data_IF_359914343731
#
_entry.id   IF_359914343731
#
_cell.length_a   1.000
_cell.length_b   1.000
_cell.length_c   1.000
_cell.angle_alpha   90.00
_cell.angle_beta   90.00
_cell.angle_gamma   90.00
#
_symmetry.space_group_name_H-M   'P 1'
#
loop_
_entity.id
_entity.type
_entity.pdbx_description
1 polymer ?
#
# COMPACT_ATOMS: atom_id res chain seq x y z
N UNK A 1 -30.80 -9.43 12.96
CA UNK A 1 -29.41 -9.08 13.27
C UNK A 1 -28.74 -9.31 14.69
N UNK A 2 -28.24 -10.63 14.89
CA UNK A 2 -28.26 -9.94 16.66
C UNK A 2 -26.69 -9.27 16.92
N UNK A 3 -26.88 -7.71 16.96
CA UNK A 3 -25.70 -6.76 17.51
C UNK A 3 -24.88 -8.08 18.32
N UNK A 4 -23.40 -7.92 18.10
CA UNK A 4 -22.65 -8.78 19.22
C UNK A 4 -22.07 -7.56 19.77
N UNK A 5 -22.10 -8.06 21.46
CA UNK A 5 -21.50 -7.17 22.23
C UNK A 5 -19.95 -6.72 22.05
N UNK A 6 -19.74 -5.54 22.47
CA UNK A 6 -18.05 -5.05 21.99
C UNK A 6 -17.79 -6.16 22.78
N UNK A 7 -17.99 -6.37 24.68
CA UNK A 7 -17.19 -6.95 25.52
C UNK A 7 -17.29 -8.42 25.14
N UNK A 8 -17.52 -9.00 24.21
CA UNK A 8 -17.31 -10.77 23.48
C UNK A 8 -16.34 -11.00 22.32
N UNK A 9 -15.88 -9.30 22.10
CA UNK A 9 -15.25 -9.47 21.10
C UNK A 9 -13.99 -9.39 21.78
N UNK A 10 -13.75 -8.75 22.42
CA UNK A 10 -12.52 -8.91 23.62
C UNK A 10 -12.29 -9.76 24.22
N UNK A 11 -13.37 -11.00 25.03
CA UNK A 11 -13.30 -11.33 25.43
C UNK A 11 -12.85 -12.81 24.59
N UNK A 12 -13.16 -12.71 22.84
CA UNK A 12 -13.00 -13.63 22.47
C UNK A 12 -11.33 -13.22 22.27
N UNK A 13 -11.11 -12.09 21.60
CA UNK A 13 -9.14 -12.04 21.51
C UNK A 13 -8.59 -12.33 22.77
N UNK A 14 -9.15 -12.50 23.98
CA UNK A 14 -8.39 -12.83 25.39
C UNK A 14 -8.55 -14.07 25.77
N UNK A 15 -9.14 -15.03 24.40
CA UNK A 15 -9.69 -16.24 24.87
C UNK A 15 -8.26 -17.24 24.21
N UNK A 16 -7.81 -17.85 24.84
CA UNK A 16 -7.02 -19.30 24.62
C UNK A 16 -6.71 -19.17 23.38
N UNK A 17 -8.09 -19.47 22.17
CA UNK A 17 -7.68 -19.59 20.84
C UNK A 17 -6.72 -18.82 20.10
N UNK A 18 -7.39 -17.60 20.42
CA UNK A 18 -6.08 -16.41 19.93
C UNK A 18 -5.05 -16.35 20.37
N UNK A 19 -4.59 -16.21 21.77
CA UNK A 19 -3.78 -16.32 22.47
C UNK A 19 -2.75 -16.72 22.26
N UNK A 20 -2.82 -18.61 22.01
CA UNK A 20 -1.93 -19.39 21.33
C UNK A 20 -1.70 -19.40 19.69
N UNK A 21 -2.62 -18.84 18.90
CA UNK A 21 -2.42 -18.80 18.23
C UNK A 21 -1.45 -17.46 17.41
N UNK A 22 -1.88 -16.61 18.06
CA UNK A 22 -0.87 -15.38 18.51
C UNK A 22 0.33 -15.06 18.79
N UNK A 23 0.32 -16.34 19.83
CA UNK A 23 2.26 -16.27 20.03
C UNK A 23 2.98 -17.06 19.52
N UNK A 24 2.39 -18.14 19.18
CA UNK A 24 3.09 -19.16 18.26
C UNK A 24 3.52 -18.48 16.89
N UNK A 25 2.70 -17.73 16.16
CA UNK A 25 3.09 -16.37 15.32
C UNK A 25 4.07 -15.88 15.78
N UNK A 26 3.95 -15.12 16.82
CA UNK A 26 5.17 -14.20 17.31
C UNK A 26 6.56 -15.28 17.80
N UNK A 27 6.73 -16.14 18.44
CA UNK A 27 7.67 -16.73 18.31
C UNK A 27 8.02 -17.57 17.46
N UNK A 28 7.54 -18.31 16.23
CA UNK A 28 8.08 -18.62 15.22
C UNK A 28 8.59 -17.24 14.46
N UNK A 29 8.41 -16.12 14.51
CA UNK A 29 8.88 -14.79 13.49
C UNK A 29 9.87 -14.58 14.31
N UNK A 30 9.72 -13.74 15.64
CA UNK A 30 10.94 -13.21 16.37
C UNK A 30 11.35 -13.88 17.66
N UNK A 31 11.13 -15.22 17.76
CA UNK A 31 11.53 -16.49 18.72
C UNK A 31 13.53 -15.96 19.58
N UNK A 32 13.59 -15.71 18.08
CA UNK A 32 15.12 -15.45 17.99
C UNK A 32 15.56 -13.69 18.97
N UNK A 33 14.61 -13.02 19.50
CA UNK A 33 14.54 -12.04 19.84
C UNK A 33 14.79 -11.89 21.38
N UNK A 34 15.53 -11.96 22.18
CA UNK A 34 14.87 -12.16 23.77
C UNK A 34 13.65 -11.38 24.61
N UNK A 35 13.54 -10.43 23.83
CA UNK A 35 12.22 -9.07 23.80
C UNK A 35 11.12 -9.69 23.25
N UNK A 36 11.03 -10.97 22.71
CA UNK A 36 9.88 -11.18 21.56
C UNK A 36 8.64 -11.33 22.64
N UNK A 37 8.60 -11.36 24.22
CA UNK A 37 7.46 -11.53 24.54
C UNK A 37 6.59 -10.51 24.70
N UNK A 38 7.46 -9.61 25.26
CA UNK A 38 6.99 -8.05 25.53
C UNK A 38 6.73 -7.35 24.37
N UNK A 39 7.35 -7.65 23.41
CA UNK A 39 6.34 -6.91 21.79
C UNK A 39 5.04 -7.85 21.45
N UNK A 40 4.92 -8.89 21.63
CA UNK A 40 3.48 -9.61 21.39
C UNK A 40 2.65 -9.55 22.06
N UNK A 41 2.85 -8.98 23.99
CA UNK A 41 2.05 -8.44 24.98
C UNK A 41 1.83 -7.11 24.67
N UNK A 42 2.07 -6.20 24.36
CA UNK A 42 2.33 -4.79 23.64
C UNK A 42 1.36 -4.86 22.35
N UNK A 43 1.86 -5.23 21.25
CA UNK A 43 0.71 -5.92 20.06
C UNK A 43 -0.57 -6.57 20.08
N UNK A 44 -0.24 -7.29 20.91
CA UNK A 44 -1.97 -7.78 21.46
C UNK A 44 -2.80 -7.11 22.14
N UNK A 45 -2.29 -6.34 23.46
CA UNK A 45 -2.70 -5.02 23.71
C UNK A 45 -3.36 -4.26 22.27
N UNK A 46 -2.58 -3.50 21.57
CA UNK A 46 -2.61 -2.80 20.49
C UNK A 46 -3.92 -3.43 19.48
N UNK A 47 -4.07 -4.14 18.86
CA UNK A 47 -4.60 -5.43 18.78
C UNK A 47 -6.14 -5.45 19.22
N UNK A 48 -6.07 -5.78 20.72
CA UNK A 48 -7.59 -5.42 21.65
C UNK A 48 -7.89 -4.06 21.33
N UNK A 49 -7.17 -2.31 21.54
CA UNK A 49 -7.38 -1.19 21.27
C UNK A 49 -8.25 -1.16 19.99
N UNK A 50 -7.68 -1.71 19.03
CA UNK A 50 -8.10 -1.43 17.38
C UNK A 50 -9.35 -2.15 17.12
N UNK A 51 -9.53 -3.50 17.81
CA UNK A 51 -10.97 -4.05 17.46
C UNK A 51 -11.90 -3.58 18.51
N UNK A 52 -11.67 -3.13 19.66
CA UNK A 52 -12.77 -2.34 20.19
C UNK A 52 -13.36 -0.95 19.58
N UNK A 53 -12.51 -0.08 18.58
CA UNK A 53 -12.70 1.02 17.72
C UNK A 53 -13.68 0.47 16.32
N UNK A 54 -13.15 -0.77 16.04
CA UNK A 54 -14.42 -1.03 14.90
C UNK A 54 -16.15 -1.01 15.12
N UNK A 55 -16.70 -0.52 13.92
CA UNK A 55 -18.26 -1.09 14.33
C UNK A 55 -18.46 -1.94 14.97
N UNK A 56 -20.16 -2.05 15.25
CA UNK A 56 -20.07 -3.36 16.31
C UNK A 56 -20.92 -4.35 15.29
N UNK A 57 -20.97 -3.97 13.91
CA UNK A 57 -21.82 -4.72 12.37
C UNK A 57 -20.69 -5.46 11.78
N UNK A 58 -19.19 -5.07 12.43
CA UNK A 58 -18.04 -5.59 11.41
C UNK A 58 -17.44 -7.15 11.96
N UNK A 59 -17.85 -8.15 11.32
CA UNK A 59 -17.55 -9.46 11.90
C UNK A 59 -16.11 -9.45 11.82
N UNK A 60 -15.71 -10.27 12.57
CA UNK A 60 -14.38 -10.12 12.72
C UNK A 60 -13.73 -11.30 12.47
N UNK A 61 -13.26 -11.39 11.24
CA UNK A 61 -12.60 -12.52 10.52
C UNK A 61 -11.02 -12.68 10.99
N UNK A 62 -11.15 -14.12 11.08
CA UNK A 62 -9.58 -14.59 11.39
C UNK A 62 -8.47 -13.74 10.56
N UNK A 63 -8.67 -13.47 9.21
CA UNK A 63 -8.18 -12.52 8.51
C UNK A 63 -7.76 -11.39 8.88
N UNK A 64 -8.60 -10.60 9.35
CA UNK A 64 -8.49 -9.11 9.97
C UNK A 64 -8.09 -8.76 11.07
N UNK A 65 -8.08 -10.08 11.92
CA UNK A 65 -7.37 -10.32 13.33
C UNK A 65 -5.80 -10.21 13.15
N UNK A 66 -5.52 -11.51 12.15
CA UNK A 66 -4.04 -11.63 11.73
C UNK A 66 -3.49 -10.64 11.10
N UNK A 67 -3.92 -9.81 10.38
CA UNK A 67 -3.22 -8.81 9.55
C UNK A 67 -3.29 -7.59 10.52
N UNK A 68 -4.36 -7.33 11.51
CA UNK A 68 -4.05 -6.42 12.45
C UNK A 68 -2.89 -6.29 13.58
N UNK A 69 -2.91 -7.85 13.73
CA UNK A 69 -1.75 -7.75 14.94
C UNK A 69 -0.64 -8.34 14.37
N UNK A 70 -0.31 -8.63 13.03
CA UNK A 70 0.69 -8.52 12.45
C UNK A 70 1.52 -6.88 12.30
N UNK A 71 0.21 -5.90 11.96
CA UNK A 71 0.80 -4.20 11.68
C UNK A 71 1.26 -4.06 12.95
N UNK A 72 0.40 -4.55 14.02
CA UNK A 72 0.85 -3.95 15.64
C UNK A 72 2.09 -4.64 16.01
N UNK A 73 2.66 -5.55 15.62
CA UNK A 73 3.80 -6.47 16.07
C UNK A 73 4.82 -5.72 15.43
N UNK A 74 4.74 -5.12 14.02
CA UNK A 74 5.99 -4.84 13.63
C UNK A 74 5.73 -3.43 14.02
N UNK A 75 4.69 -2.98 14.21
CA UNK A 75 4.84 -1.37 14.53
C UNK A 75 5.63 -1.21 15.89
N UNK A 76 5.32 -1.97 17.64
CA UNK A 76 5.78 -2.73 18.75
C UNK A 76 7.32 -2.24 18.06
N UNK A 77 7.69 -3.60 17.49
CA UNK A 77 8.92 -3.97 16.77
C UNK A 77 9.75 -3.18 16.54
N UNK A 78 9.38 -1.86 16.01
CA UNK A 78 9.79 -0.72 14.88
C UNK A 78 9.57 0.39 16.12
N UNK A 79 9.12 0.47 16.88
CA UNK A 79 9.18 1.51 18.40
C UNK A 79 10.72 0.98 19.21
N UNK A 80 10.47 -0.40 19.29
CA UNK A 80 11.69 -0.48 20.33
C UNK A 80 13.10 -0.82 19.56
N UNK A 81 13.13 -1.18 18.55
CA UNK A 81 14.78 -1.46 17.26
C UNK A 81 15.15 -0.14 16.83
N UNK A 82 13.80 0.73 16.21
CA UNK A 82 13.87 1.93 15.36
C UNK A 82 13.24 1.09 13.95
N UNK A 83 13.69 1.72 13.01
CA UNK A 83 13.51 1.61 11.43
C UNK A 83 15.14 1.27 11.53
N UNK A 84 15.49 0.15 10.40
CA UNK A 84 16.50 -0.20 10.45
C UNK A 84 17.13 1.19 9.13
N UNK A 85 18.16 2.34 9.85
CA UNK A 85 18.58 3.20 8.71
C UNK A 85 19.47 2.85 8.35
N UNK A 86 20.57 3.72 7.32
CA UNK A 86 21.76 3.65 6.58
C UNK A 86 22.67 3.94 8.11
N UNK A 87 23.89 3.59 8.34
CA UNK A 87 24.61 4.57 8.87
C UNK A 87 25.41 6.17 8.51
N UNK A 88 25.41 6.72 9.70
CA UNK A 88 25.51 8.36 8.81
C UNK A 88 26.58 8.24 7.27
N UNK A 89 27.51 7.41 7.34
CA UNK A 89 28.61 7.43 5.93
C UNK A 89 27.70 7.12 4.54
N UNK A 90 27.04 6.56 5.00
CA UNK A 90 26.16 6.18 3.80
C UNK A 90 24.30 7.09 3.54
N UNK A 91 24.09 7.73 5.07
CA UNK A 91 22.98 9.18 4.96
C UNK A 91 24.20 10.12 3.87
N UNK A 92 25.15 10.40 4.12
CA UNK A 92 25.90 11.63 3.26
C UNK A 92 25.51 11.86 2.24
N UNK A 93 25.01 10.41 1.14
CA UNK A 93 24.55 9.92 0.16
C UNK A 93 22.94 10.02 0.03
N UNK A 94 22.63 11.38 0.75
CA UNK A 94 21.33 11.24 0.97
C UNK A 94 20.18 10.50 0.20
N UNK A 95 19.35 10.73 -0.61
CA UNK A 95 18.17 9.56 -1.38
C UNK A 95 19.17 8.31 -1.58
N UNK A 96 20.09 8.34 -2.28
CA UNK A 96 21.11 7.37 -3.04
C UNK A 96 21.35 6.57 -1.85
N UNK A 97 22.00 6.86 -1.00
CA UNK A 97 22.50 6.37 0.17
C UNK A 97 21.08 4.92 0.79
N UNK A 98 20.58 5.82 1.20
CA UNK A 98 18.62 5.04 1.38
C UNK A 98 18.21 4.14 0.79
N UNK A 99 18.29 4.32 -0.66
CA UNK A 99 17.77 3.39 -1.62
C UNK A 99 19.13 2.22 -1.70
N UNK A 100 20.44 1.96 -1.65
CA UNK A 100 21.07 1.76 -1.93
C UNK A 100 20.94 0.56 -0.24
N UNK A 101 20.63 1.12 0.65
CA UNK A 101 20.40 0.66 2.08
C UNK A 101 19.19 -0.54 1.81
N UNK A 102 17.68 -0.23 1.22
CA UNK A 102 16.79 -0.51 1.25
C UNK A 102 16.95 -1.18 0.20
N UNK A 103 17.67 -1.12 -1.07
CA UNK A 103 18.03 -2.52 -2.00
C UNK A 103 18.62 -3.39 -1.68
N UNK A 104 19.75 -3.11 -0.63
CA UNK A 104 20.66 -4.31 -0.28
C UNK A 104 20.05 -5.10 0.62
N UNK A 105 20.39 -4.04 1.67
CA UNK A 105 19.99 -5.08 2.92
C UNK A 105 18.43 -5.09 3.46
N UNK A 106 17.18 -4.75 3.27
CA UNK A 106 16.15 -4.95 3.15
C UNK A 106 15.54 -5.63 2.26
N UNK A 107 15.77 -5.20 1.02
CA UNK A 107 15.01 -6.12 0.18
C UNK A 107 16.10 -7.57 -1.20
N UNK A 108 16.94 -7.08 -0.09
CA UNK A 108 18.25 -8.27 -0.66
C UNK A 108 18.53 -8.56 -2.30
N UNK A 109 18.10 -7.32 -2.56
CA UNK A 109 18.31 -7.19 -4.34
C UNK A 109 20.01 -7.85 -4.52
N UNK A 110 19.95 -8.34 -5.87
CA UNK A 110 21.23 -8.95 -6.29
C UNK A 110 22.31 -7.09 -6.81
N UNK A 111 23.48 -7.39 -6.73
CA UNK A 111 24.69 -6.08 -7.02
C UNK A 111 23.82 -5.68 -8.71
N UNK A 112 24.02 -6.50 -9.65
CA UNK A 112 23.27 -6.02 -10.81
C UNK A 112 22.02 -5.33 -10.64
N UNK A 113 21.17 -5.80 -9.94
CA UNK A 113 19.43 -5.41 -10.01
C UNK A 113 19.81 -3.52 -9.50
N UNK A 114 20.90 -3.63 -8.55
CA UNK A 114 20.47 -2.48 -7.88
C UNK A 114 20.89 -1.65 -8.91
N UNK A 115 22.05 -1.65 -9.40
CA UNK A 115 22.86 -0.74 -10.79
C UNK A 115 21.31 -0.41 -11.34
N UNK A 116 21.19 -1.35 -12.33
CA UNK A 116 20.20 -1.39 -12.88
C UNK A 116 18.89 -0.27 -12.16
N UNK A 117 18.14 -0.68 -11.08
CA UNK A 117 17.43 -0.14 -10.40
C UNK A 117 17.78 1.84 -10.42
N UNK A 118 19.92 1.92 -9.76
CA UNK A 118 20.01 3.09 -9.64
C UNK A 118 19.56 3.95 -11.13
N UNK A 119 20.35 3.70 -12.11
CA UNK A 119 20.46 4.00 -12.96
C UNK A 119 19.34 4.59 -13.93
N UNK A 120 18.21 3.52 -13.37
CA UNK A 120 17.11 3.68 -14.29
C UNK A 120 16.24 5.26 -13.56
N UNK A 121 16.41 4.80 -11.89
CA UNK A 121 16.13 5.89 -11.15
C UNK A 121 16.65 7.21 -11.37
N UNK A 122 17.92 7.57 -11.85
CA UNK A 122 19.02 8.42 -12.30
C UNK A 122 18.32 9.41 -13.65
N UNK A 123 17.93 8.14 -14.47
CA UNK A 123 17.29 8.83 -16.11
C UNK A 123 15.60 9.21 -15.70
N UNK A 124 15.16 9.04 -14.71
CA UNK A 124 13.44 9.21 -14.59
C UNK A 124 13.53 10.66 -13.81
N UNK A 125 14.76 10.96 -13.15
CA UNK A 125 14.68 12.24 -12.27
C UNK A 125 15.50 13.61 -13.40
N UNK A 126 16.32 13.28 -14.44
CA UNK A 126 16.87 13.77 -15.67
C UNK A 126 15.49 14.29 -16.68
N UNK A 127 14.60 13.37 -16.67
CA UNK A 127 13.46 13.74 -17.52
C UNK A 127 12.86 14.59 -16.91
N UNK A 128 12.33 14.48 -15.58
CA UNK A 128 11.10 15.21 -14.44
C UNK A 128 11.36 16.51 -14.73
N UNK A 129 13.03 16.91 -14.69
CA UNK A 129 13.08 18.90 -14.85
C UNK A 129 12.98 19.33 -15.98
N UNK A 130 13.12 18.70 -17.26
CA UNK A 130 12.71 19.28 -18.55
C UNK A 130 11.45 20.45 -18.86
N UNK A 131 10.75 19.56 -17.84
CA UNK A 131 8.99 20.09 -18.45
C UNK A 131 8.79 21.98 -17.49
N UNK A 132 9.77 21.68 -16.92
CA UNK A 132 9.71 23.48 -16.23
C UNK A 132 10.38 24.46 -16.67
N UNK A 133 11.88 24.37 -17.39
CA UNK A 133 12.37 24.88 -17.68
C UNK A 133 11.94 26.59 -18.62
N UNK A 134 10.42 26.40 -19.35
CA UNK A 134 10.39 27.35 -19.89
C UNK A 134 9.80 28.99 -19.27
N UNK A 135 10.03 29.11 -18.60
CA UNK A 135 9.39 30.35 -18.24
C UNK A 135 9.97 30.93 -17.15
N UNK A 136 11.23 30.77 -16.96
CA UNK A 136 12.18 31.28 -15.55
C UNK A 136 13.40 32.09 -16.54
N UNK A 137 13.18 33.20 -16.89
CA UNK A 137 14.23 34.50 -17.03
C UNK A 137 14.78 34.97 -15.80
N UNK A 138 15.92 33.91 -15.03
CA UNK A 138 16.96 34.19 -14.14
C UNK A 138 18.16 33.96 -13.69
N UNK A 139 19.13 35.06 -13.96
CA UNK A 139 20.51 35.14 -13.87
C UNK A 139 21.01 34.63 -12.55
N UNK A 140 20.79 33.29 -12.39
CA UNK A 140 21.88 32.69 -11.20
C UNK A 140 23.06 31.91 -11.41
N UNK A 141 24.50 32.34 -11.52
CA UNK A 141 25.63 31.45 -11.79
C UNK A 141 25.86 30.58 -10.25
N UNK A 142 25.21 29.39 -10.23
CA UNK A 142 25.40 28.73 -9.40
C UNK A 142 26.11 26.97 -10.04
N UNK A 143 27.31 27.14 -10.22
CA UNK A 143 27.97 26.16 -10.48
C UNK A 143 27.87 24.46 -10.28
N UNK A 144 27.50 24.24 -8.93
CA UNK A 144 27.65 23.08 -8.39
C UNK A 144 27.07 22.01 -8.43
N UNK A 145 25.38 22.35 -9.08
CA UNK A 145 24.10 21.40 -9.34
C UNK A 145 24.49 20.61 -10.35
N UNK A 146 25.14 21.04 -11.94
CA UNK A 146 25.31 20.18 -12.94
C UNK A 146 25.31 18.74 -13.23
N UNK A 147 26.39 18.26 -11.80
CA UNK A 147 27.25 16.98 -11.83
C UNK A 147 26.51 15.69 -12.56
N UNK A 148 25.33 15.62 -12.38
CA UNK A 148 24.16 14.51 -12.22
C UNK A 148 23.19 14.79 -13.00
N UNK A 149 23.45 15.29 -14.51
CA UNK A 149 22.34 15.69 -15.03
C UNK A 149 22.64 14.73 -16.50
N UNK A 150 23.61 14.28 -16.96
CA UNK A 150 24.27 13.04 -18.09
C UNK A 150 23.41 12.18 -17.79
N UNK A 151 22.38 11.43 -18.12
CA UNK A 151 21.76 10.59 -17.99
C UNK A 151 22.23 9.36 -18.50
N UNK A 152 23.77 9.14 -19.12
CA UNK A 152 24.53 8.20 -18.82
C UNK A 152 26.14 7.94 -18.51
N UNK A 153 26.26 8.26 -17.39
CA UNK A 153 27.57 8.48 -17.23
C UNK A 153 28.00 7.47 -16.53
N UNK A 154 29.09 6.63 -17.06
CA UNK A 154 29.97 5.44 -16.34
C UNK A 154 30.89 6.01 -14.64
N UNK A 155 30.12 7.05 -14.86
CA UNK A 155 30.54 7.66 -13.85
C UNK A 155 30.20 7.42 -12.25
N UNK A 156 28.62 7.42 -12.92
CA UNK A 156 27.28 7.51 -11.56
C UNK A 156 27.85 5.53 -11.17
N UNK A 157 27.60 5.03 -12.36
CA UNK A 157 27.74 3.61 -12.26
C UNK A 157 28.83 3.28 -11.55
N UNK A 158 30.21 3.85 -11.13
CA UNK A 158 31.20 3.26 -10.62
C UNK A 158 30.86 3.69 -9.29
N UNK A 159 30.19 5.01 -8.74
CA UNK A 159 30.24 5.44 -7.62
C UNK A 159 29.13 4.68 -6.91
N UNK A 160 28.02 4.21 -7.79
CA UNK A 160 27.23 2.95 -7.21
C UNK A 160 27.96 1.90 -6.51
N UNK A 161 28.80 1.32 -7.78
CA UNK A 161 29.51 0.32 -7.37
C UNK A 161 30.35 0.25 -6.21
N UNK A 162 31.12 1.61 -6.11
CA UNK A 162 32.31 1.68 -5.14
C UNK A 162 31.53 1.53 -3.74
N UNK A 163 30.16 2.53 -3.25
CA UNK A 163 29.20 2.52 -2.39
C UNK A 163 28.84 0.93 -1.91
N UNK A 164 28.55 0.47 -3.09
CA UNK A 164 28.19 -1.25 -2.59
C UNK A 164 29.38 -2.02 -1.85
N UNK A 165 30.72 -2.01 -2.72
CA UNK A 165 31.98 -2.50 -1.91
C UNK A 165 31.48 -2.24 -0.57
N UNK A 166 31.87 -0.42 -0.29
CA UNK A 166 31.83 -0.22 1.06
C UNK A 166 30.86 -0.77 1.73
N UNK A 167 29.80 -0.74 1.39
CA UNK A 167 28.64 -1.53 2.38
C UNK A 167 28.85 -2.29 2.74
N UNK A 168 29.37 -3.92 1.57
CA UNK A 168 29.94 -4.85 2.13
C UNK A 168 31.57 -4.64 2.79
N UNK A 169 32.16 -4.27 3.29
CA UNK A 169 33.26 -3.70 3.90
C UNK A 169 32.89 -3.11 5.46
N UNK A 170 32.28 -2.57 5.24
CA UNK A 170 31.82 -1.80 6.58
C UNK A 170 30.10 -2.65 7.40
N UNK A 171 30.22 -3.87 6.49
CA UNK A 171 28.96 -5.14 6.57
C UNK A 171 27.51 -4.38 7.18
N UNK A 172 27.15 -2.97 6.10
CA UNK A 172 25.92 -2.14 6.40
C UNK A 172 24.88 -3.11 6.58
N UNK A 173 24.66 -4.25 6.31
CA UNK A 173 23.81 -5.14 6.45
C UNK A 173 23.85 -6.12 7.51
N UNK A 174 24.89 -6.40 8.58
CA UNK A 174 24.93 -7.27 9.82
C UNK A 174 23.88 -6.80 10.78
N UNK A 175 22.82 -7.98 11.54
CA UNK A 175 21.54 -7.76 12.27
C UNK A 175 20.18 -7.15 11.36
N UNK A 176 20.31 -6.70 10.15
CA UNK A 176 19.29 -6.55 8.96
C UNK A 176 18.64 -7.10 8.68
N UNK A 177 17.30 -7.82 9.42
CA UNK A 177 16.59 -9.04 8.41
C UNK A 177 16.21 -8.69 6.91
N UNK A 178 16.45 -9.48 6.45
CA UNK A 178 15.34 -9.03 4.49
C UNK A 178 14.25 -9.27 5.15
N UNK A 179 13.69 -8.31 4.38
CA UNK A 179 12.33 -8.33 4.52
C UNK A 179 11.95 -8.73 2.96
N UNK A 180 11.57 -10.22 3.04
CA UNK A 180 11.08 -11.02 2.22
C UNK A 180 9.89 -10.80 1.02
N UNK A 181 9.67 -10.65 0.43
CA UNK A 181 8.37 -10.77 -0.33
C UNK A 181 7.46 -11.40 0.49
N UNK A 182 7.58 -12.92 0.61
CA UNK A 182 7.12 -14.01 0.86
C UNK A 182 6.07 -13.50 2.65
N UNK A 183 7.36 -12.96 3.04
CA UNK A 183 7.31 -12.09 4.54
C UNK A 183 5.76 -11.93 4.53
N UNK A 184 5.30 -10.97 3.34
CA UNK A 184 4.27 -10.53 3.48
C UNK A 184 2.87 -11.26 2.63
N UNK A 185 3.14 -12.64 1.94
CA UNK A 185 2.56 -13.19 1.28
C UNK A 185 2.37 -14.90 1.46
N UNK A 186 3.31 -15.55 2.24
CA UNK A 186 3.60 -16.95 2.60
C UNK A 186 2.54 -17.20 3.52
N UNK A 187 1.67 -16.17 4.65
CA UNK A 187 1.11 -16.88 5.73
C UNK A 187 -0.09 -17.31 5.39
N UNK A 188 -1.01 -16.97 4.19
CA UNK A 188 -2.37 -16.87 3.68
C UNK A 188 -2.66 -18.42 3.89
N UNK A 189 -1.67 -19.09 2.99
CA UNK A 189 -1.63 -20.61 2.47
C UNK A 189 -1.85 -21.33 3.48
N UNK A 190 -1.51 -21.68 4.78
CA UNK A 190 -1.18 -22.65 5.82
C UNK A 190 -2.44 -22.23 6.70
N UNK A 191 -3.44 -21.77 6.24
CA UNK A 191 -4.95 -22.05 6.85
C UNK A 191 -5.53 -23.15 6.11
N UNK A 192 -6.27 -24.13 7.45
CA UNK A 192 -6.65 -25.21 5.94
C UNK A 192 -7.90 -24.83 6.05
N UNK A 193 -8.17 -25.28 4.93
CA UNK A 193 -9.57 -24.78 3.74
C UNK A 193 -11.08 -24.89 4.47
N UNK A 194 -10.81 -25.34 5.27
CA UNK A 194 -11.97 -26.25 6.06
C UNK A 194 -13.56 -24.93 6.65
N UNK A 195 -13.34 -23.63 6.31
CA UNK A 195 -13.76 -22.81 6.62
C UNK A 195 -13.83 -21.31 6.12
N UNK A 196 -14.37 -21.91 4.88
CA UNK A 196 -14.62 -20.99 3.89
C UNK A 196 -16.62 -21.27 3.63
N UNK A 197 -17.13 -20.47 4.66
CA UNK A 197 -19.17 -20.25 4.71
C UNK A 197 -18.63 -18.82 5.39
N UNK A 198 -18.89 -17.21 4.17
CA UNK A 198 -19.83 -16.19 4.97
C UNK A 198 -19.42 -14.95 4.24
N UNK A 199 -20.91 -15.06 4.06
CA UNK A 199 -21.42 -13.94 2.44
C UNK A 199 -20.79 -12.33 2.55
N UNK A 200 -19.18 -12.09 3.12
CA UNK A 200 -18.80 -11.05 3.43
C UNK A 200 -18.20 -10.63 2.29
N UNK A 201 -17.38 -11.67 1.48
CA UNK A 201 -16.82 -11.82 0.31
C UNK A 201 -17.53 -11.12 -0.82
N UNK A 202 -18.78 -11.20 -0.88
CA UNK A 202 -19.34 -11.01 -2.27
C UNK A 202 -19.99 -9.33 -2.05
N UNK A 203 -19.85 -8.87 -0.72
CA UNK A 203 -19.67 -7.13 -0.94
C UNK A 203 -18.94 -6.56 -1.26
N UNK A 204 -17.47 -7.05 -1.11
CA UNK A 204 -16.05 -6.64 -1.43
C UNK A 204 -15.84 -6.86 -3.22
N UNK A 205 -16.26 -8.05 -3.48
CA UNK A 205 -16.51 -8.06 -4.86
C UNK A 205 -17.32 -7.43 -5.80
N UNK A 206 -18.47 -7.17 -5.38
CA UNK A 206 -19.86 -6.73 -5.72
C UNK A 206 -18.72 -4.76 -6.14
N UNK A 207 -18.61 -4.61 -5.21
CA UNK A 207 -17.86 -3.06 -5.41
C UNK A 207 -16.70 -2.67 -6.00
N UNK A 208 -16.26 -3.86 -5.97
CA UNK A 208 -14.41 -3.80 -7.10
C UNK A 208 -15.09 -3.90 -8.29
N UNK A 209 -16.05 -4.81 -8.76
CA UNK A 209 -17.14 -4.82 -10.11
C UNK A 209 -17.82 -3.53 -10.44
N UNK A 210 -18.37 -2.96 -9.38
CA UNK A 210 -19.05 -1.79 -9.36
C UNK A 210 -17.86 -0.62 -10.09
N UNK A 211 -17.10 -0.52 -9.59
CA UNK A 211 -15.62 0.46 -9.52
C UNK A 211 -15.41 0.15 -11.11
N UNK A 212 -15.19 -1.17 -11.62
CA UNK A 212 -14.36 -1.73 -12.68
C UNK A 212 -15.56 -1.22 -13.74
N UNK A 213 -16.69 -1.48 -13.80
CA UNK A 213 -17.58 -1.13 -14.69
C UNK A 213 -17.66 0.39 -14.65
N UNK A 214 -17.95 1.42 -13.46
CA UNK A 214 -17.69 2.38 -13.55
C UNK A 214 -16.95 3.66 -14.24
N UNK A 215 -15.05 2.57 -14.14
CA UNK A 215 -14.19 2.93 -14.78
C UNK A 215 -14.28 2.66 -16.47
N UNK A 216 -15.11 2.22 -16.92
CA UNK A 216 -15.03 1.95 -18.42
C UNK A 216 -13.99 0.68 -18.90
N UNK A 217 -13.59 0.40 -18.30
CA UNK A 217 -13.19 -1.13 -18.19
C UNK A 217 -14.20 -2.12 -19.25
N UNK A 218 -13.92 -2.30 -20.45
CA UNK A 218 -14.22 -3.66 -21.47
C UNK A 218 -14.00 -4.65 -21.02
N UNK A 219 -14.27 -5.18 -19.58
CA UNK A 219 -14.13 -6.14 -19.07
C UNK A 219 -15.17 -7.37 -19.95
N UNK A 220 -14.58 -8.79 -20.12
CA UNK A 220 -15.47 -9.54 -21.20
C UNK A 220 -16.52 -9.72 -20.43
N UNK A 221 -17.95 -9.46 -20.31
CA UNK A 221 -18.47 -10.02 -18.94
C UNK A 221 -19.20 -11.29 -19.19
N UNK A 222 -18.34 -11.83 -19.80
CA UNK A 222 -19.21 -13.26 -20.17
C UNK A 222 -19.51 -14.23 -19.03
N UNK A 223 -19.03 -14.05 -17.89
CA UNK A 223 -18.67 -14.65 -16.98
C UNK A 223 -19.57 -14.61 -15.46
N UNK A 224 -20.45 -13.22 -15.07
CA UNK A 224 -20.87 -13.29 -14.17
C UNK A 224 -22.70 -13.81 -13.99
N UNK A 225 -22.64 -14.42 -12.90
CA UNK A 225 -24.41 -15.51 -12.62
C UNK A 225 -24.71 -14.51 -11.25
N UNK A 226 -25.69 -14.17 -11.75
CA UNK A 226 -26.73 -13.57 -10.81
C UNK A 226 -26.70 -12.11 -10.19
N UNK A 227 -25.28 -11.60 -10.00
CA UNK A 227 -25.39 -10.25 -9.70
C UNK A 227 -25.95 -9.06 -10.99
N UNK A 228 -26.44 -9.59 -12.19
CA UNK A 228 -25.70 -9.08 -13.07
C UNK A 228 -26.79 -7.91 -13.52
N UNK A 229 -28.34 -8.51 -13.02
CA UNK A 229 -29.38 -7.50 -13.56
C UNK A 229 -29.60 -6.24 -12.86
N UNK A 230 -29.07 -5.87 -11.69
CA UNK A 230 -28.45 -4.63 -10.70
C UNK A 230 -27.30 -4.28 -11.09
N UNK A 231 -26.17 -4.69 -12.06
CA UNK A 231 -25.41 -3.80 -12.12
C UNK A 231 -25.35 -3.29 -13.95
N UNK A 232 -26.23 -4.12 -14.71
CA UNK A 232 -26.25 -3.64 -15.78
C UNK A 232 -27.16 -2.74 -15.81
N UNK A 233 -28.87 -2.92 -14.84
CA UNK A 233 -29.51 -1.61 -14.66
C UNK A 233 -28.76 -0.20 -14.13
N UNK A 234 -27.62 -0.48 -13.72
CA UNK A 234 -26.58 0.67 -13.19
C UNK A 234 -26.04 1.22 -14.57
N UNK A 235 -25.33 0.47 -15.30
CA UNK A 235 -24.45 0.96 -16.54
C UNK A 235 -25.63 1.19 -17.08
N UNK A 236 -26.53 0.78 -17.54
CA UNK A 236 -27.92 1.44 -17.92
C UNK A 236 -28.19 2.89 -18.22
N UNK A 237 -28.33 3.29 -16.85
CA UNK A 237 -28.33 4.87 -15.76
C UNK A 237 -27.32 5.65 -15.86
N UNK A 238 -26.47 5.15 -15.84
CA UNK A 238 -24.93 5.68 -16.15
C UNK A 238 -24.43 5.95 -17.56
N UNK A 239 -24.99 5.01 -18.51
CA UNK A 239 -25.02 5.41 -19.69
C UNK A 239 -25.65 6.33 -20.26
N UNK A 240 -27.49 6.57 -20.25
CA UNK A 240 -28.54 7.19 -20.05
C UNK A 240 -28.21 8.34 -19.36
N UNK A 241 -27.19 8.71 -18.29
CA UNK A 241 -27.09 9.70 -17.99
C UNK A 241 -25.74 10.65 -18.77
N UNK A 242 -25.01 9.64 -18.88
CA UNK A 242 -23.77 10.70 -20.03
C UNK A 242 -24.55 10.75 -21.43
N UNK A 243 -25.71 10.48 -21.95
CA UNK A 243 -26.40 10.80 -23.12
C UNK A 243 -27.42 11.94 -22.69
N UNK A 244 -28.02 12.08 -21.55
CA UNK A 244 -28.82 13.04 -21.20
C UNK A 244 -27.65 14.29 -21.05
N UNK A 245 -26.66 14.14 -20.30
CA UNK A 245 -25.81 15.39 -19.67
C UNK A 245 -24.86 15.48 -20.45
N UNK A 246 -24.17 15.05 -21.00
CA UNK A 246 -22.76 14.99 -21.90
C UNK A 246 -21.40 14.72 -21.16
N UNK A 247 -22.00 14.58 -19.55
CA UNK A 247 -21.12 14.91 -18.40
C UNK A 247 -20.66 13.36 -18.02
N UNK A 248 -19.36 13.16 -17.98
CA UNK A 248 -19.38 11.72 -16.86
C UNK A 248 -19.57 11.71 -15.67
N UNK A 249 -19.69 10.65 -14.73
CA UNK A 249 -19.85 10.95 -13.44
C UNK A 249 -18.29 11.01 -12.82
N UNK A 250 -17.58 10.77 -12.97
CA UNK A 250 -16.04 11.04 -13.10
C UNK A 250 -15.29 11.51 -14.43
N UNK A 251 -14.03 12.45 -13.69
CA UNK A 251 -13.51 13.25 -14.64
C UNK A 251 -12.65 11.86 -15.37
N UNK A 252 -11.60 11.59 -16.09
CA UNK A 252 -10.51 10.68 -16.84
C UNK A 252 -9.74 10.60 -15.51
N UNK A 253 -9.13 11.52 -15.25
CA UNK A 253 -8.21 11.60 -13.93
C UNK A 253 -8.40 11.38 -12.87
N UNK A 254 -9.98 11.39 -12.66
CA UNK A 254 -10.26 10.77 -10.88
C UNK A 254 -10.48 9.18 -11.49
N UNK A 255 -10.69 8.81 -12.63
CA UNK A 255 -10.71 7.25 -12.54
C UNK A 255 -9.39 6.54 -13.06
N UNK A 256 -8.26 7.43 -13.56
CA UNK A 256 -7.30 6.71 -13.41
C UNK A 256 -6.50 6.69 -12.19
N UNK A 257 -7.02 7.93 -10.99
CA UNK A 257 -6.40 8.19 -9.70
C UNK A 257 -7.45 6.71 -9.02
N UNK A 258 -8.51 6.67 -9.25
CA UNK A 258 -9.39 5.37 -8.25
C UNK A 258 -8.26 4.19 -8.75
N UNK A 259 -8.47 4.18 -10.22
CA UNK A 259 -7.55 2.78 -10.66
C UNK A 259 -6.43 2.54 -10.01
N UNK A 260 -5.80 3.38 -9.94
CA UNK A 260 -4.84 3.31 -9.77
C UNK A 260 -3.59 2.80 -7.91
N UNK A 261 -4.83 3.90 -7.47
CA UNK A 261 -5.04 3.42 -5.76
C UNK A 261 -5.78 2.01 -5.66
N UNK A 262 -6.94 1.61 -6.37
CA UNK A 262 -7.23 0.53 -5.52
C UNK A 262 -6.90 -1.14 -6.22
N UNK A 263 -6.99 -0.59 -7.49
CA UNK A 263 -6.40 -2.41 -8.49
C UNK A 263 -4.84 -2.02 -8.60
N UNK A 264 -4.52 -0.93 -8.82
CA UNK A 264 -3.21 -1.07 -8.82
C UNK A 264 -2.22 -1.05 -7.38
N UNK A 265 -2.93 -0.71 -6.36
CA UNK A 265 -1.88 -0.81 -5.59
C UNK A 265 -0.89 0.28 -4.90
N UNK A 266 -0.61 1.41 -5.65
CA UNK A 266 -0.23 2.49 -5.97
C UNK A 266 -0.43 3.34 -4.63
N UNK A 267 0.59 3.68 -3.77
CA UNK A 267 0.63 4.25 -2.53
C UNK A 267 0.14 5.93 -3.16
N UNK A 268 -0.77 6.69 -2.38
CA UNK A 268 -1.17 8.05 -3.12
C UNK A 268 -0.30 9.12 -3.03
N UNK A 269 1.20 9.05 -2.93
CA UNK A 269 2.30 9.41 -3.27
C UNK A 269 2.91 9.05 -4.81
N UNK A 270 2.81 8.17 -4.74
CA UNK A 270 3.35 7.59 -6.23
C UNK A 270 2.36 8.72 -7.48
N UNK A 271 0.81 8.06 -7.14
CA UNK A 271 0.06 8.59 -7.62
C UNK A 271 -0.17 10.11 -8.55
N UNK A 272 0.58 10.86 -7.02
CA UNK A 272 0.91 12.22 -6.43
C UNK A 272 2.02 12.98 -7.78
N UNK A 273 2.86 11.93 -7.91
CA UNK A 273 4.18 12.14 -8.11
C UNK A 273 4.24 11.98 -9.86
N UNK A 274 3.05 10.94 -10.10
CA UNK A 274 2.69 10.46 -11.75
C UNK A 274 1.39 11.62 -12.26
N UNK A 275 0.49 12.20 -11.50
CA UNK A 275 -0.14 13.29 -11.76
C UNK A 275 0.87 14.70 -11.79
N UNK A 276 1.87 15.12 -11.29
CA UNK A 276 2.49 16.04 -11.09
C UNK A 276 2.06 16.97 -10.40
N UNK A 277 0.79 16.35 -9.49
CA UNK A 277 -0.07 16.86 -8.27
C UNK A 277 0.25 17.43 -6.80
N UNK A 278 0.40 18.16 -6.34
CA UNK A 278 0.53 17.79 -4.81
C UNK A 278 0.06 16.81 -4.11
N UNK A 279 0.54 16.14 -2.88
CA UNK A 279 -0.39 14.84 -2.30
C UNK A 279 -1.57 15.08 -2.13
N UNK A 280 -1.88 16.50 -1.16
CA UNK A 280 -3.16 16.67 -0.29
C UNK A 280 -4.07 16.91 -1.69
N UNK A 281 -3.79 17.51 -2.79
CA UNK A 281 -4.52 17.68 -3.84
C UNK A 281 -5.39 16.53 -4.22
N UNK A 282 -4.25 15.60 -4.74
CA UNK A 282 -4.55 14.02 -4.79
C UNK A 282 -5.65 13.23 -4.24
N UNK A 283 -5.77 13.52 -2.66
CA UNK A 283 -6.00 13.28 -0.95
C UNK A 283 -7.29 13.80 -1.66
N UNK A 284 -7.82 15.07 -1.31
CA UNK A 284 -9.11 15.87 -1.86
C UNK A 284 -9.48 15.37 -3.14
N UNK A 285 -9.01 15.27 -4.01
CA UNK A 285 -9.15 14.51 -5.78
C UNK A 285 -10.23 13.20 -5.48
N UNK A 286 -9.05 12.33 -4.56
CA UNK A 286 -9.57 10.94 -4.36
C UNK A 286 -11.42 10.98 -3.57
N UNK A 287 -11.20 11.87 -2.55
CA UNK A 287 -12.46 11.74 -1.60
C UNK A 287 -13.61 12.23 -2.25
N UNK A 288 -13.31 13.46 -3.05
CA UNK A 288 -14.04 14.08 -3.63
C UNK A 288 -15.03 13.37 -4.52
N UNK A 289 -14.11 12.21 -5.40
CA UNK A 289 -14.51 11.09 -6.35
C UNK A 289 -15.09 10.11 -5.69
N UNK A 290 -14.98 9.76 -4.53
CA UNK A 290 -15.36 8.58 -3.40
C UNK A 290 -16.69 9.28 -3.31
N UNK A 291 -17.04 10.25 -2.52
CA UNK A 291 -18.13 11.13 -2.16
C UNK A 291 -19.07 11.18 -3.96
N UNK A 292 -19.08 11.32 -4.84
CA UNK A 292 -19.53 11.80 -6.21
C UNK A 292 -20.36 10.14 -6.50
N UNK A 293 -19.50 9.05 -6.28
CA UNK A 293 -19.99 7.63 -6.41
C UNK A 293 -20.94 7.43 -5.64
N UNK A 294 -20.59 7.82 -4.11
CA UNK A 294 -21.37 7.46 -3.08
C UNK A 294 -23.08 8.27 -3.51
N UNK A 295 -22.46 9.67 -3.52
CA UNK A 295 -24.00 10.06 -3.89
C UNK A 295 -24.84 9.58 -4.97
N UNK A 296 -24.41 9.34 -5.72
CA UNK A 296 -25.00 8.59 -7.15
C UNK A 296 -25.65 6.93 -6.60
N UNK A 297 -24.52 6.23 -6.33
CA UNK A 297 -25.14 5.21 -5.32
C UNK A 297 -26.27 5.18 -4.71
N UNK A 298 -26.20 5.99 -3.66
CA UNK A 298 -27.39 6.84 -2.77
C UNK A 298 -29.01 7.14 -3.71
N UNK A 299 -28.67 7.62 -4.95
CA UNK A 299 -30.02 7.75 -5.49
C UNK A 299 -30.61 6.69 -6.35
N UNK A 300 -29.24 5.77 -6.52
CA UNK A 300 -29.94 4.24 -7.13
C UNK A 300 -30.08 3.35 -6.29
N UNK A 301 -30.64 4.08 -4.86
CA UNK A 301 -30.85 3.09 -3.28
C UNK A 301 -30.09 2.17 -3.12
N UNK A 302 -28.51 2.21 -3.29
CA UNK A 302 -28.21 1.45 -2.16
C UNK A 302 -27.01 1.84 -1.45
N UNK A 303 -27.41 1.41 -0.34
CA UNK A 303 -26.64 1.56 1.35
C UNK A 303 -25.35 2.50 1.21
N UNK A 304 -25.02 3.54 1.46
CA UNK A 304 -24.22 4.31 1.90
C UNK A 304 -22.62 3.48 2.52
N UNK A 305 -23.08 2.76 3.35
CA UNK A 305 -22.34 1.62 4.38
C UNK A 305 -21.47 0.68 3.05
N UNK A 306 -21.76 0.43 1.80
CA UNK A 306 -20.67 -0.58 1.17
C UNK A 306 -19.84 0.21 0.57
N UNK A 307 -19.73 1.58 1.02
CA UNK A 307 -18.62 2.26 -0.05
C UNK A 307 -17.41 2.53 0.96
N UNK A 308 -17.40 2.71 2.33
CA UNK A 308 -16.11 3.25 3.47
C UNK A 308 -16.11 1.86 4.26
#
# INVERSE_FOLDING_TARGET
>A
MNRENPDSRLQALYGDRWLSRLRKFTRQRFGGFPEWETWFEEAHQNLALKMHKLAPERVMSDALVIASFRNELISVRRHHIGYPRPRQWLREFSQLGQDLFDWKCLKGLSRRQIIEKALNKAAAFTLGDTVHASDRDDDSTDKDADLYATGDTPAFRELVERLLTRMDEKKECDGVRRISDADDTEVLDAIPDELNVTDGAAADNEVSELLQLLMGGAADTAGLSTGTARIASMRNTLQKRLEATGEPLLSDDDVFLLRSYYFQGLSQNDIAKLLGEPLQRVVRRREAAIRRIGKFLAEQGFDKQALL
#
